data_IF_907023847705
#
_entry.id   IF_907023847705
#
_cell.length_a   1.000
_cell.length_b   1.000
_cell.length_c   1.000
_cell.angle_alpha   90.00
_cell.angle_beta   90.00
_cell.angle_gamma   90.00
#
_symmetry.space_group_name_H-M   'P 1'
#
loop_
_entity.id
_entity.type
_entity.pdbx_description
1 polymer ?
#
# COMPACT_ATOMS: atom_id res chain seq x y z
N UNK A 1 -57.42 -68.45 -22.08
CA UNK A 1 -55.74 -68.72 -22.05
C UNK A 1 -55.17 -68.33 -23.17
N UNK A 2 -54.52 -66.89 -22.87
CA UNK A 2 -53.82 -65.77 -23.70
C UNK A 2 -52.92 -65.15 -23.12
N UNK A 3 -51.66 -65.68 -23.59
CA UNK A 3 -50.53 -64.95 -22.34
C UNK A 3 -49.88 -63.45 -23.66
N UNK A 4 -50.32 -62.35 -23.13
CA UNK A 4 -50.01 -60.99 -23.10
C UNK A 4 -48.60 -60.92 -22.92
N UNK A 5 -47.85 -60.58 -24.50
CA UNK A 5 -45.89 -60.16 -24.01
C UNK A 5 -46.18 -58.65 -23.58
N UNK A 6 -45.71 -57.78 -22.85
CA UNK A 6 -45.56 -56.64 -22.56
C UNK A 6 -43.97 -56.31 -23.05
N UNK A 7 -43.73 -55.66 -24.48
CA UNK A 7 -42.50 -55.39 -24.86
C UNK A 7 -42.44 -54.38 -24.07
N UNK A 8 -41.34 -53.83 -23.19
CA UNK A 8 -40.48 -53.04 -22.66
C UNK A 8 -39.64 -51.70 -23.33
N UNK A 9 -40.05 -51.35 -23.94
CA UNK A 9 -39.29 -49.70 -24.10
C UNK A 9 -37.77 -48.94 -23.22
N UNK A 10 -36.54 -49.67 -23.12
CA UNK A 10 -35.79 -49.05 -23.06
C UNK A 10 -35.46 -47.79 -23.39
N UNK A 11 -36.02 -46.19 -22.93
CA UNK A 11 -35.32 -45.30 -23.07
C UNK A 11 -34.30 -44.72 -22.24
N UNK A 12 -32.81 -45.02 -23.10
CA UNK A 12 -31.72 -44.53 -22.77
C UNK A 12 -31.37 -42.84 -22.44
N UNK A 13 -31.41 -42.02 -21.68
CA UNK A 13 -31.03 -40.85 -21.72
C UNK A 13 -29.30 -40.54 -21.29
N UNK A 14 -28.68 -39.67 -22.34
CA UNK A 14 -27.81 -39.34 -23.05
C UNK A 14 -27.48 -38.18 -22.34
N UNK A 15 -26.94 -37.95 -21.38
CA UNK A 15 -26.69 -37.36 -20.64
C UNK A 15 -25.50 -36.57 -21.54
N UNK A 16 -25.49 -35.24 -22.10
CA UNK A 16 -24.71 -34.64 -22.86
C UNK A 16 -24.33 -33.67 -21.40
N UNK A 17 -22.96 -33.71 -21.47
CA UNK A 17 -22.61 -32.60 -20.71
C UNK A 17 -21.91 -32.07 -21.48
N UNK A 18 -22.31 -30.37 -21.36
CA UNK A 18 -22.05 -28.78 -22.12
C UNK A 18 -20.94 -28.23 -21.24
N UNK A 19 -19.95 -28.33 -21.96
CA UNK A 19 -18.94 -28.08 -21.49
C UNK A 19 -18.78 -26.29 -21.81
N UNK A 20 -19.19 -25.97 -20.81
CA UNK A 20 -19.33 -23.92 -21.10
C UNK A 20 -18.13 -23.35 -21.05
N UNK A 21 -17.61 -23.24 -22.52
CA UNK A 21 -15.95 -22.39 -22.32
C UNK A 21 -15.97 -21.14 -22.03
N UNK A 22 -15.97 -20.69 -20.79
CA UNK A 22 -16.28 -19.54 -20.57
C UNK A 22 -14.98 -18.66 -21.56
N UNK A 23 -15.64 -17.63 -22.27
CA UNK A 23 -14.75 -16.78 -22.73
C UNK A 23 -14.24 -15.68 -22.42
N UNK A 24 -13.56 -16.10 -21.73
CA UNK A 24 -12.58 -14.65 -20.73
C UNK A 24 -12.47 -13.45 -21.80
N UNK A 25 -13.26 -12.65 -22.23
CA UNK A 25 -13.33 -11.56 -22.68
C UNK A 25 -11.72 -10.95 -22.08
N UNK A 26 -10.56 -10.88 -23.03
CA UNK A 26 -9.69 -10.06 -22.52
C UNK A 26 -10.14 -8.39 -22.42
N UNK A 27 -10.37 -7.73 -21.64
CA UNK A 27 -10.81 -6.47 -21.37
C UNK A 27 -9.77 -5.82 -21.29
N UNK A 28 -9.94 -4.49 -23.20
CA UNK A 28 -8.65 -4.02 -23.38
C UNK A 28 -8.71 -2.91 -22.50
N UNK A 29 -7.39 -2.63 -21.84
CA UNK A 29 -7.14 -1.51 -21.19
C UNK A 29 -7.39 -0.62 -21.79
N UNK A 30 -8.64 0.23 -21.04
CA UNK A 30 -8.59 1.83 -21.39
C UNK A 30 -7.75 1.95 -21.54
N UNK A 31 -8.06 3.26 -22.12
CA UNK A 31 -7.34 4.64 -23.03
C UNK A 31 -6.22 4.81 -21.70
N UNK A 32 -4.82 4.42 -21.85
CA UNK A 32 -3.87 5.24 -20.56
C UNK A 32 -3.87 6.53 -20.36
N UNK A 33 -4.26 6.34 -19.45
CA UNK A 33 -4.71 8.41 -19.24
C UNK A 33 -2.95 9.46 -19.34
N UNK A 34 -3.43 10.29 -20.09
CA UNK A 34 -2.33 10.90 -20.44
C UNK A 34 -1.05 11.59 -19.43
N UNK A 35 0.13 11.21 -19.52
CA UNK A 35 1.18 11.28 -18.65
C UNK A 35 0.79 13.04 -18.14
N UNK A 36 0.86 13.31 -16.92
CA UNK A 36 0.81 14.27 -16.27
C UNK A 36 2.07 15.51 -17.24
N UNK A 37 1.75 16.95 -17.53
CA UNK A 37 2.36 17.60 -17.71
C UNK A 37 3.40 18.10 -16.43
N UNK A 38 4.78 18.00 -16.58
CA UNK A 38 5.61 18.14 -15.57
C UNK A 38 5.49 19.51 -15.24
N UNK A 39 5.16 20.77 -16.03
CA UNK A 39 5.16 21.90 -15.45
C UNK A 39 3.75 22.51 -14.48
N UNK A 40 2.47 21.36 -14.84
CA UNK A 40 1.89 21.14 -14.14
C UNK A 40 1.53 21.31 -12.70
N UNK A 41 2.59 20.02 -12.53
CA UNK A 41 2.73 19.34 -11.22
C UNK A 41 3.28 20.20 -9.99
N UNK A 42 2.52 20.48 -8.56
CA UNK A 42 3.33 21.08 -7.68
C UNK A 42 4.16 20.83 -6.63
N UNK A 43 5.31 20.95 -6.36
CA UNK A 43 5.77 20.64 -5.57
C UNK A 43 5.64 21.44 -3.94
N UNK A 44 5.73 20.63 -3.08
CA UNK A 44 5.35 21.17 -1.59
C UNK A 44 6.41 20.70 -0.91
N UNK A 45 6.96 21.39 0.33
CA UNK A 45 8.00 21.83 1.06
C UNK A 45 8.38 22.88 2.37
N UNK A 46 8.89 22.65 3.04
CA UNK A 46 8.90 23.94 4.11
C UNK A 46 10.63 24.09 4.39
N UNK A 47 11.47 23.40 4.75
CA UNK A 47 12.97 23.18 4.89
C UNK A 47 13.90 23.37 3.23
N UNK A 48 13.15 22.05 2.72
CA UNK A 48 13.57 22.28 1.08
C UNK A 48 12.49 22.95 0.51
N UNK A 49 13.01 24.54 0.03
CA UNK A 49 12.14 25.09 -0.75
C UNK A 49 11.43 24.05 -2.20
N UNK A 50 10.35 23.92 -2.28
CA UNK A 50 9.92 23.08 -4.15
C UNK A 50 10.75 24.35 -4.88
N UNK A 51 11.27 22.75 -5.79
CA UNK A 51 11.76 23.51 -7.31
C UNK A 51 10.54 23.55 -8.23
N UNK A 52 10.28 24.56 -8.98
CA UNK A 52 9.69 24.25 -10.84
C UNK A 52 10.26 23.54 -11.40
N UNK A 53 9.76 22.72 -12.14
CA UNK A 53 10.39 21.72 -13.36
C UNK A 53 11.48 22.73 -14.12
N UNK A 54 11.51 23.78 -14.46
CA UNK A 54 11.89 24.52 -15.35
C UNK A 54 13.48 24.70 -14.41
N UNK A 55 13.50 24.53 -13.34
CA UNK A 55 14.93 24.57 -12.50
C UNK A 55 15.57 23.71 -12.57
N UNK A 56 14.92 22.35 -12.14
CA UNK A 56 15.70 21.42 -12.28
C UNK A 56 16.87 20.83 -13.24
N UNK A 57 17.93 20.35 -12.52
CA UNK A 57 18.93 19.52 -13.26
C UNK A 57 18.98 18.59 -14.08
N UNK A 58 19.30 17.99 -14.71
CA UNK A 58 19.04 17.23 -15.92
C UNK A 58 18.31 15.79 -15.12
N UNK A 59 19.46 15.05 -14.11
CA UNK A 59 19.00 13.89 -13.42
C UNK A 59 17.68 14.41 -12.50
N UNK A 60 17.65 15.45 -11.96
CA UNK A 60 16.38 15.79 -11.42
C UNK A 60 15.28 16.06 -12.40
N UNK A 61 14.76 15.97 -13.51
CA UNK A 61 14.20 16.12 -14.23
C UNK A 61 13.70 14.61 -14.74
N UNK A 62 15.21 14.00 -15.04
CA UNK A 62 14.51 12.09 -15.22
C UNK A 62 13.74 11.53 -13.97
N UNK A 63 14.37 11.90 -12.72
CA UNK A 63 13.41 11.03 -11.71
C UNK A 63 12.20 11.82 -11.21
N UNK A 64 11.83 13.00 -11.76
CA UNK A 64 10.77 13.78 -11.92
C UNK A 64 9.81 13.30 -12.71
N UNK A 65 9.99 13.32 -13.60
CA UNK A 65 9.70 12.74 -14.98
C UNK A 65 9.00 10.81 -14.80
N UNK A 66 9.99 10.09 -14.08
CA UNK A 66 9.85 8.44 -13.78
C UNK A 66 8.83 8.69 -12.81
N UNK A 67 8.79 9.74 -11.68
CA UNK A 67 7.56 9.27 -10.81
C UNK A 67 6.34 10.01 -11.12
N UNK A 68 5.98 10.74 -11.84
CA UNK A 68 4.99 11.35 -12.48
C UNK A 68 4.35 10.58 -13.16
N UNK A 69 5.05 9.75 -14.09
CA UNK A 69 4.91 8.79 -15.04
C UNK A 69 4.28 7.65 -14.60
N UNK A 70 4.61 7.15 -13.59
CA UNK A 70 4.53 6.13 -12.79
C UNK A 70 2.83 6.23 -12.24
N UNK A 71 2.73 5.19 -11.48
CA UNK A 71 1.35 4.76 -10.75
C UNK A 71 0.47 5.62 -9.93
N UNK A 72 1.85 6.54 -8.86
CA UNK A 72 1.45 7.93 -8.07
C UNK A 72 0.80 8.71 -9.39
N UNK A 73 1.02 9.23 -10.04
CA UNK A 73 1.04 10.21 -10.76
C UNK A 73 0.98 11.86 -10.39
N UNK A 74 1.65 11.85 -9.45
CA UNK A 74 1.85 12.85 -8.56
C UNK A 74 3.27 13.19 -8.13
N UNK A 75 3.35 13.85 -7.62
CA UNK A 75 4.71 14.51 -6.48
C UNK A 75 4.18 15.05 -5.13
N UNK A 76 3.33 14.60 -4.39
CA UNK A 76 3.30 15.37 -3.17
C UNK A 76 3.89 13.88 -2.08
N UNK A 77 4.18 14.24 -1.05
CA UNK A 77 4.90 13.69 -0.15
C UNK A 77 6.48 14.15 -0.17
N UNK A 78 7.47 13.05 0.23
CA UNK A 78 8.67 13.07 0.14
C UNK A 78 9.51 13.62 -1.23
N UNK A 79 8.97 13.69 -2.14
CA UNK A 79 9.49 13.40 -3.81
C UNK A 79 10.32 15.23 -3.71
N UNK A 80 9.87 16.13 -3.30
CA UNK A 80 10.93 17.04 -3.49
C UNK A 80 11.72 17.57 -2.48
N UNK A 81 12.01 16.45 -1.28
CA UNK A 81 13.36 16.61 -0.80
C UNK A 81 14.54 15.52 -1.40
N UNK A 82 14.02 14.28 -1.95
CA UNK A 82 14.44 12.90 -2.57
C UNK A 82 15.06 14.00 -4.09
N UNK A 83 14.34 14.95 -4.81
CA UNK A 83 14.92 15.25 -5.98
C UNK A 83 16.52 15.85 -5.55
N UNK A 84 16.90 16.32 -4.10
CA UNK A 84 18.41 17.05 -3.80
C UNK A 84 19.28 15.71 -3.91
N UNK A 85 18.68 14.53 -3.90
CA UNK A 85 20.02 12.96 -4.00
C UNK A 85 18.95 12.20 -5.33
N UNK A 86 19.09 12.73 -6.30
CA UNK A 86 17.99 12.37 -8.06
C UNK A 86 18.06 10.65 -8.28
N UNK A 87 19.26 10.56 -8.19
CA UNK A 87 20.03 9.21 -8.54
C UNK A 87 19.19 7.91 -6.95
N UNK A 88 19.36 8.72 -5.80
CA UNK A 88 19.02 7.82 -4.74
C UNK A 88 17.95 7.67 -4.76
N UNK A 89 17.05 8.97 -4.98
CA UNK A 89 15.55 9.61 -5.10
C UNK A 89 15.11 8.70 -6.07
N UNK A 90 15.24 8.18 -7.12
CA UNK A 90 14.53 7.58 -8.15
C UNK A 90 14.67 6.23 -7.79
N UNK A 91 15.47 5.60 -7.20
CA UNK A 91 16.24 4.33 -6.63
C UNK A 91 14.70 4.38 -6.06
N UNK A 92 14.60 5.26 -5.20
CA UNK A 92 13.90 5.23 -3.55
C UNK A 92 12.40 5.45 -4.09
N UNK A 93 11.78 5.94 -4.83
CA UNK A 93 10.73 6.10 -5.29
C UNK A 93 9.91 5.14 -6.21
N UNK A 94 11.24 4.40 -7.11
CA UNK A 94 10.60 2.68 -7.38
C UNK A 94 10.46 1.45 -6.51
N UNK A 95 11.52 1.79 -5.16
CA UNK A 95 11.30 0.86 -4.35
C UNK A 95 9.63 0.86 -3.81
N UNK A 96 9.49 2.28 -3.60
CA UNK A 96 8.33 2.60 -2.88
C UNK A 96 7.24 2.31 -3.63
N UNK A 97 7.56 2.56 -4.82
CA UNK A 97 6.04 2.27 -5.99
C UNK A 97 5.75 0.35 -5.82
N UNK A 98 7.13 -0.58 -5.58
CA UNK A 98 6.85 -1.69 -5.66
C UNK A 98 6.36 -2.15 -4.36
N UNK A 99 6.41 -1.55 -3.30
CA UNK A 99 5.54 -1.67 -1.96
C UNK A 99 4.55 -1.31 -1.93
N UNK A 100 3.94 -0.14 -2.63
CA UNK A 100 2.57 0.36 -2.37
C UNK A 100 1.76 -0.20 -3.04
N UNK A 101 2.16 -0.69 -4.55
CA UNK A 101 0.95 -1.18 -5.86
C UNK A 101 1.41 -2.08 -5.98
N UNK A 102 2.61 -3.45 -5.77
CA UNK A 102 2.85 -4.77 -5.91
C UNK A 102 3.23 -5.53 -4.53
N UNK A 103 3.37 -4.87 -3.65
CA UNK A 103 3.64 -6.21 -1.90
C UNK A 103 2.43 -7.08 -2.20
N UNK A 104 3.12 -8.41 -2.11
CA UNK A 104 1.66 -9.34 -1.59
C UNK A 104 1.16 -8.97 -0.54
N UNK A 105 1.05 -8.27 -0.17
CA UNK A 105 0.55 -8.15 1.49
C UNK A 105 -1.13 -7.38 0.84
N UNK A 106 -2.13 -7.92 1.33
CA UNK A 106 -3.35 -6.91 0.93
C UNK A 106 -3.32 -5.51 1.07
N UNK A 107 -4.34 -4.73 0.22
CA UNK A 107 -3.74 -3.01 0.82
C UNK A 107 -4.32 -2.63 1.70
N UNK A 108 -5.23 -3.66 2.09
CA UNK A 108 -5.79 -3.33 4.04
C UNK A 108 -4.79 -3.14 4.72
N UNK A 109 -3.94 -4.59 4.77
CA UNK A 109 -3.36 -4.71 5.63
C UNK A 109 -1.38 -3.95 5.65
N UNK A 110 -1.48 -3.42 4.15
CA UNK A 110 -0.29 -3.15 3.72
C UNK A 110 -0.45 -1.64 4.62
N UNK A 111 -1.67 -0.68 4.00
CA UNK A 111 -1.97 0.19 4.76
C UNK A 111 -1.74 0.13 6.51
N UNK A 112 -2.21 -0.86 7.00
CA UNK A 112 -2.37 -1.20 8.55
C UNK A 112 -0.85 -1.20 8.82
N UNK A 113 0.24 -1.57 7.92
CA UNK A 113 1.71 -1.83 8.56
C UNK A 113 2.12 -0.02 8.45
N UNK A 114 2.04 0.68 7.05
CA UNK A 114 2.37 2.23 6.94
C UNK A 114 1.74 2.97 8.22
N UNK A 115 0.50 2.93 8.75
CA UNK A 115 -0.04 4.20 9.62
C UNK A 115 0.70 3.37 10.85
N UNK A 116 0.80 2.44 11.19
CA UNK A 116 1.58 2.11 12.92
C UNK A 116 3.07 2.48 12.37
N UNK A 117 3.64 2.85 10.97
CA UNK A 117 4.80 3.39 10.57
C UNK A 117 4.96 4.48 10.82
N UNK A 118 3.87 5.40 10.41
CA UNK A 118 3.62 6.76 10.31
C UNK A 118 3.46 7.44 12.13
N UNK A 119 2.86 6.47 12.72
CA UNK A 119 2.39 6.34 13.76
C UNK A 119 4.04 6.71 14.99
N UNK A 120 4.32 5.30 14.86
CA UNK A 120 6.09 5.47 15.53
C UNK A 120 6.64 6.54 14.96
N UNK A 121 6.88 7.56 13.97
CA UNK A 121 7.63 8.19 13.91
C UNK A 121 6.96 9.77 14.04
N UNK A 122 5.72 9.65 14.75
CA UNK A 122 4.58 10.86 14.51
C UNK A 122 4.69 11.75 13.80
N UNK A 123 4.85 11.27 12.24
CA UNK A 123 5.23 11.62 10.84
C UNK A 123 3.27 12.25 10.33
N UNK A 124 2.90 13.68 10.41
CA UNK A 124 1.49 13.68 10.67
C UNK A 124 1.06 13.80 8.92
N UNK A 125 2.02 14.12 7.81
CA UNK A 125 1.36 14.02 7.04
C UNK A 125 1.32 12.29 6.24
N UNK A 126 2.38 11.98 6.58
CA UNK A 126 2.17 10.46 6.14
C UNK A 126 1.01 9.78 6.84
N UNK A 127 0.61 9.54 8.29
CA UNK A 127 -0.35 9.58 8.78
C UNK A 127 -2.00 10.20 8.06
N UNK A 128 -1.62 11.50 7.88
CA UNK A 128 -2.83 12.04 7.34
C UNK A 128 -3.56 11.66 5.83
N UNK A 129 -2.16 11.36 5.35
CA UNK A 129 -2.26 10.46 3.57
C UNK A 129 -2.77 9.42 3.94
N UNK A 130 -2.02 8.62 4.63
CA UNK A 130 -2.34 6.87 4.61
C UNK A 130 -3.38 6.14 5.57
N UNK A 131 -3.68 6.88 6.39
CA UNK A 131 -4.91 6.86 7.61
C UNK A 131 -6.53 6.58 6.72
N UNK A 132 -6.44 7.46 5.43
CA UNK A 132 -7.42 7.91 4.60
C UNK A 132 -7.17 6.76 3.41
N UNK A 133 -6.18 6.21 3.17
CA UNK A 133 -6.22 5.06 2.08
C UNK A 133 -6.58 3.86 3.03
N UNK A 134 -6.23 3.64 4.34
CA UNK A 134 -6.53 2.57 5.14
C UNK A 134 -8.10 2.64 5.65
N UNK A 135 -8.40 3.92 5.45
CA UNK A 135 -9.65 3.53 5.28
C UNK A 135 -10.84 3.05 4.66
N UNK A 136 -10.45 3.57 3.34
CA UNK A 136 -10.73 2.88 1.78
C UNK A 136 -10.85 1.63 1.88
N UNK A 137 -9.21 1.69 2.01
CA UNK A 137 -9.12 -0.02 1.75
C UNK A 137 -9.84 -1.10 2.86
N UNK A 138 -10.93 -0.84 3.57
CA UNK A 138 -11.22 -1.41 4.94
C UNK A 138 -10.72 -1.52 6.29
N UNK A 139 -10.03 -0.65 6.27
CA UNK A 139 -9.74 -1.11 7.64
C UNK A 139 -10.50 -0.33 8.80
N UNK A 140 -11.07 -0.69 9.76
CA UNK A 140 -12.04 -0.36 11.02
C UNK A 140 -11.24 0.85 11.58
N UNK A 141 -12.39 1.53 11.69
CA UNK A 141 -12.20 2.89 12.54
C UNK A 141 -11.58 2.89 13.87
N UNK A 142 -11.80 1.43 14.38
CA UNK A 142 -11.48 1.27 15.75
C UNK A 142 -10.18 0.81 15.86
N UNK A 143 -9.32 0.42 14.77
CA UNK A 143 -8.20 -0.11 14.66
C UNK A 143 -7.20 1.30 14.25
N UNK A 144 -7.75 1.92 13.62
CA UNK A 144 -6.87 3.30 13.12
C UNK A 144 -6.97 4.03 14.48
N UNK A 145 -7.99 4.53 15.17
CA UNK A 145 -7.71 5.42 16.65
C UNK A 145 -6.69 4.92 17.41
N UNK A 146 -7.15 3.39 17.49
CA UNK A 146 -6.25 3.07 19.12
C UNK A 146 -5.08 2.95 18.06
N UNK A 147 -4.33 2.77 17.11
CA UNK A 147 -3.20 3.29 16.07
C UNK A 147 -2.94 4.70 16.58
N UNK A 148 -3.67 5.81 16.17
CA UNK A 148 -3.14 7.14 15.96
C UNK A 148 -2.94 7.47 17.43
N UNK A 149 -3.76 6.86 18.66
CA UNK A 149 -3.51 7.06 20.23
C UNK A 149 -2.13 6.27 20.65
N UNK A 150 -1.27 5.37 19.85
CA UNK A 150 -0.40 4.41 20.15
C UNK A 150 -0.33 3.16 20.86
N UNK A 151 -1.84 2.63 20.89
CA UNK A 151 -2.52 1.61 21.45
C UNK A 151 -2.45 0.59 20.74
N UNK A 152 -2.62 -0.75 21.10
CA UNK A 152 -2.52 -1.77 20.99
C UNK A 152 -4.65 -2.21 20.57
N UNK A 153 -4.67 -2.12 19.43
CA UNK A 153 -6.24 -2.22 19.08
C UNK A 153 -6.72 -3.80 19.90
N UNK A 154 -8.04 -3.62 19.77
CA UNK A 154 -8.72 -4.51 21.16
C UNK A 154 -9.37 -5.41 20.15
N UNK A 155 -9.49 -5.39 18.80
CA UNK A 155 -10.26 -5.94 18.20
C UNK A 155 -9.78 -6.13 16.59
N UNK A 156 -9.07 -7.32 16.41
CA UNK A 156 -8.29 -6.99 14.90
C UNK A 156 -8.91 -8.45 14.46
N UNK A 157 -8.79 -9.28 13.28
CA UNK A 157 -8.73 -9.94 12.31
C UNK A 157 -7.37 -11.39 12.89
N UNK A 158 -7.32 -12.11 12.05
CA UNK A 158 -5.93 -12.85 12.36
C UNK A 158 -4.82 -12.32 12.05
N UNK A 159 -5.41 -11.63 10.32
CA UNK A 159 -4.24 -11.26 9.41
C UNK A 159 -3.88 -9.80 9.76
N UNK A 160 -4.70 -8.94 10.58
CA UNK A 160 -4.22 -7.68 11.14
C UNK A 160 -3.60 -7.86 12.08
N UNK A 161 -4.02 -8.71 13.22
CA UNK A 161 -3.05 -8.95 14.18
C UNK A 161 -1.80 -9.61 14.07
N UNK A 162 -1.60 -10.03 12.93
CA UNK A 162 -0.11 -10.74 12.76
C UNK A 162 1.15 -9.64 12.22
N UNK A 163 -0.31 -8.78 11.19
CA UNK A 163 0.58 -7.51 10.98
C UNK A 163 1.15 -6.45 12.33
N UNK A 164 0.05 -6.30 12.83
CA UNK A 164 0.38 -5.30 13.81
C UNK A 164 1.01 -6.04 14.56
N UNK A 165 1.49 -7.06 15.38
CA UNK A 165 2.45 -7.25 16.21
C UNK A 165 3.83 -7.66 15.68
N UNK A 166 3.81 -7.82 14.03
CA UNK A 166 5.27 -7.86 13.71
C UNK A 166 5.83 -6.65 13.17
N UNK A 167 5.13 -5.63 12.96
CA UNK A 167 5.62 -4.33 12.42
C UNK A 167 5.90 -3.43 14.00
N UNK A 168 4.76 -3.58 14.60
CA UNK A 168 5.38 -2.80 16.08
C UNK A 168 6.14 -3.81 16.85
N UNK A 169 6.27 -4.99 16.37
CA UNK A 169 7.42 -5.40 17.24
C UNK A 169 8.89 -5.17 16.97
N UNK A 170 9.09 -5.16 15.50
CA UNK A 170 10.65 -4.78 14.85
C UNK A 170 10.47 -3.31 15.08
N UNK A 171 9.60 -2.16 14.68
CA UNK A 171 9.89 -1.16 15.24
C UNK A 171 10.32 -0.53 16.78
N UNK A 172 9.61 -0.75 17.21
CA UNK A 172 10.21 -1.33 18.84
C UNK A 172 11.13 -1.65 19.77
N UNK A 173 11.37 -2.84 19.32
CA UNK A 173 12.27 -3.43 19.90
C UNK A 173 13.48 -4.05 19.27
N UNK A 174 13.73 -3.31 17.70
CA UNK A 174 14.35 -3.46 16.67
C UNK A 174 14.84 -5.17 16.29
N UNK A 175 13.96 -6.18 16.68
CA UNK A 175 14.13 -7.22 16.75
C UNK A 175 12.34 -8.40 16.15
N UNK A 176 12.65 -9.23 15.93
CA UNK A 176 11.03 -10.13 15.83
C UNK A 176 11.13 -11.15 16.12
N UNK A 177 10.44 -11.74 17.46
CA UNK A 177 10.64 -13.00 18.64
C UNK A 177 9.95 -13.92 17.06
N UNK A 178 10.82 -15.12 17.69
CA UNK A 178 9.70 -16.76 16.88
C UNK A 178 8.38 -16.72 16.66
N UNK A 179 7.85 -16.80 17.67
CA UNK A 179 6.19 -16.32 17.71
C UNK A 179 6.05 -15.34 16.59
N UNK A 180 6.42 -14.29 16.80
CA UNK A 180 5.85 -12.82 15.69
C UNK A 180 6.07 -13.39 14.38
N UNK A 181 7.78 -13.83 13.73
CA UNK A 181 7.73 -14.21 12.36
C UNK A 181 6.95 -15.58 12.35
N UNK A 182 6.65 -16.56 13.18
CA UNK A 182 5.92 -17.93 12.98
C UNK A 182 5.09 -17.32 12.41
N UNK A 183 3.72 -16.62 13.37
CA UNK A 183 2.71 -15.97 12.54
C UNK A 183 2.64 -15.47 11.51
N UNK A 184 3.39 -14.30 11.74
CA UNK A 184 3.81 -13.39 9.94
C UNK A 184 3.91 -14.37 8.97
N UNK A 185 4.89 -15.35 8.82
CA UNK A 185 5.22 -16.17 7.78
C UNK A 185 3.53 -17.33 7.59
N UNK A 186 3.02 -18.16 8.78
CA UNK A 186 2.18 -18.93 8.35
C UNK A 186 1.02 -18.07 7.67
N UNK A 187 0.89 -16.94 7.79
CA UNK A 187 -0.42 -16.05 7.08
C UNK A 187 0.02 -15.61 5.71
N UNK A 188 1.51 -15.18 5.61
CA UNK A 188 1.93 -14.22 4.72
C UNK A 188 2.84 -15.00 3.27
N UNK A 189 3.19 -16.22 4.44
CA UNK A 189 4.58 -17.19 3.57
C UNK A 189 5.34 -15.96 3.90
N UNK A 190 6.99 -16.50 3.21
CA UNK A 190 8.42 -15.88 3.29
C UNK A 190 8.29 -14.54 2.55
N UNK A 191 7.65 -14.75 1.01
CA UNK A 191 7.23 -13.70 0.50
C UNK A 191 6.75 -12.39 1.09
N UNK A 192 5.79 -12.55 2.42
CA UNK A 192 5.01 -11.39 2.45
C UNK A 192 5.94 -11.00 3.78
N UNK A 193 6.32 -11.64 4.48
CA UNK A 193 7.24 -11.32 5.81
C UNK A 193 8.36 -10.05 4.98
N UNK A 194 9.14 -10.83 3.98
CA UNK A 194 9.86 -9.74 3.31
C UNK A 194 9.37 -8.29 2.89
N UNK A 195 8.28 -8.52 2.25
CA UNK A 195 7.36 -7.29 1.94
C UNK A 195 7.14 -6.23 2.92
N UNK A 196 6.68 -7.49 4.45
CA UNK A 196 6.47 -6.37 5.34
C UNK A 196 7.30 -5.27 5.88
N UNK A 197 8.45 -6.42 5.74
CA UNK A 197 9.75 -5.71 6.17
C UNK A 197 10.16 -4.25 5.12
N UNK A 198 9.86 -4.66 3.87
CA UNK A 198 10.00 -3.78 2.83
C UNK A 198 9.14 -2.43 3.25
N UNK A 199 7.71 -2.48 3.32
CA UNK A 199 7.21 -1.85 3.70
C UNK A 199 7.45 -0.41 5.26
N UNK A 200 7.61 -1.54 6.05
CA UNK A 200 8.42 -0.78 7.04
C UNK A 200 9.29 -0.08 7.03
N UNK A 201 10.59 -0.26 6.45
CA UNK A 201 11.48 0.30 6.02
C UNK A 201 11.40 1.14 5.10
N UNK A 202 10.22 1.28 4.03
CA UNK A 202 10.42 2.28 3.06
C UNK A 202 9.71 3.24 3.93
N UNK A 203 8.81 2.70 4.55
CA UNK A 203 7.66 3.87 5.05
C UNK A 203 8.39 4.94 6.54
N UNK A 204 9.30 4.13 6.87
CA UNK A 204 10.48 4.97 7.57
C UNK A 204 11.52 5.76 7.41
N UNK A 205 12.16 5.38 6.19
CA UNK A 205 12.29 6.75 4.87
C UNK A 205 11.55 7.73 4.84
N UNK A 206 10.34 7.56 4.49
CA UNK A 206 9.34 8.57 4.36
C UNK A 206 9.29 9.09 5.31
N UNK A 207 8.81 8.70 6.61
CA UNK A 207 8.55 9.33 7.75
C UNK A 207 9.37 10.63 8.24
N UNK A 208 11.03 10.02 7.95
CA UNK A 208 11.99 10.77 8.17
C UNK A 208 12.00 12.18 6.92
N UNK A 209 12.25 12.02 5.86
CA UNK A 209 11.96 12.83 4.90
C UNK A 209 11.11 13.87 5.33
N UNK A 210 9.64 13.27 5.24
CA UNK A 210 8.65 14.53 5.87
C UNK A 210 9.26 15.19 7.21
N UNK A 211 9.72 14.28 7.99
CA UNK A 211 9.81 15.08 9.21
C UNK A 211 10.81 16.23 9.40
N UNK A 212 12.06 15.68 8.87
CA UNK A 212 13.30 16.11 8.23
C UNK A 212 13.17 17.68 7.64
N UNK A 213 11.98 18.00 6.70
CA UNK A 213 11.80 18.73 5.99
C UNK A 213 10.28 19.55 6.72
N UNK A 214 10.06 19.09 8.07
CA UNK A 214 8.40 19.90 8.25
C UNK A 214 7.60 19.70 7.64
N UNK A 215 7.44 18.60 6.39
CA UNK A 215 6.50 18.92 5.51
C UNK A 215 4.94 19.08 5.76
N UNK A 216 4.77 20.26 5.43
CA UNK A 216 3.12 21.08 5.88
C UNK A 216 1.61 19.90 5.04
N UNK A 217 1.53 19.92 6.45
CA UNK A 217 0.14 19.39 6.15
C UNK A 217 -0.83 20.36 4.86
N UNK A 218 -2.15 19.52 4.33
CA UNK A 218 -2.97 20.57 3.72
C UNK A 218 -3.58 21.86 3.95
N UNK A 219 -4.06 22.58 4.16
CA UNK A 219 -4.76 23.88 4.25
C UNK A 219 -6.11 23.58 5.04
N UNK A 220 -6.10 24.46 6.40
CA UNK A 220 -7.24 23.43 7.09
C UNK A 220 -7.55 22.62 7.93
N UNK A 221 -6.14 22.16 7.53
CA UNK A 221 -5.63 20.42 8.03
C UNK A 221 -5.28 20.89 9.33
N UNK A 222 -5.59 20.20 10.55
CA UNK A 222 -4.55 20.21 11.84
C UNK A 222 -4.09 18.40 11.77
N UNK A 223 -3.10 18.65 12.99
CA UNK A 223 -2.09 17.48 13.20
C UNK A 223 -3.20 16.81 14.37
N UNK A 224 -3.19 15.49 14.17
CA UNK A 224 -4.22 14.72 14.95
C UNK A 224 -2.98 13.35 15.43
N UNK A 225 -1.65 13.18 15.06
CA UNK A 225 -0.95 11.92 16.26
C UNK A 225 -0.29 13.23 17.05
N UNK A 226 -0.42 12.90 18.79
CA UNK A 226 0.14 13.48 19.50
C UNK A 226 1.48 13.08 20.07
N UNK A 227 2.29 13.67 20.52
CA UNK A 227 3.89 12.84 20.51
C UNK A 227 3.32 11.67 21.64
N UNK A 228 4.04 10.44 21.56
CA UNK A 228 4.33 9.57 22.05
C UNK A 228 4.63 9.67 23.17
N UNK A 229 4.47 9.20 24.67
CA UNK A 229 4.40 9.66 26.27
C UNK A 229 5.80 8.64 26.41
#
# INVERSE_FOLDING_TARGET
>A
MTRSSVVGVLCGVTLGAVASIAVVSAQNPGPSAAKPDPNSVRMVGDRFKPLAYAEMSAPQKKMFENLISGERRGASGPFNVLLRSPEMGDLAQQFGASMRFHSSIPSKLNELAIIITARHWTSQYEWYAHRRAAQTAGLSQAIIDAVAAGMRPSSMAPEEEAVYNFVNELLTTKQVSDATFKAAKDKFGERGVVDLIGVSGYYQLVSMLLNVDRYPLPEGTSPELKPLR
#
